data_IF_564889138497
#
_entry.id   IF_564889138497
#
_cell.length_a   1.000
_cell.length_b   1.000
_cell.length_c   1.000
_cell.angle_alpha   90.00
_cell.angle_beta   90.00
_cell.angle_gamma   90.00
#
_symmetry.space_group_name_H-M   'P 1'
#
loop_
_entity.id
_entity.type
_entity.pdbx_description
1 polymer ?
#
# COMPACT_ATOMS: atom_id res chain seq x y z
N UNK A 1 2.39 17.18 -23.55
CA UNK A 1 0.83 17.49 -22.45
C UNK A 1 0.11 16.60 -22.87
N UNK A 2 -0.56 15.56 -22.22
CA UNK A 2 -1.52 14.96 -22.69
C UNK A 2 -3.39 15.29 -22.21
N UNK A 3 -3.70 15.56 -23.29
CA UNK A 3 -5.63 16.30 -23.18
C UNK A 3 -6.18 15.23 -22.45
N UNK A 4 -6.94 15.76 -21.20
CA UNK A 4 -7.86 14.76 -20.66
C UNK A 4 -9.36 14.92 -20.45
N UNK A 5 -10.12 15.09 -20.56
CA UNK A 5 -11.50 15.40 -21.26
C UNK A 5 -12.35 16.08 -19.88
N UNK A 6 -12.61 17.15 -19.83
CA UNK A 6 -13.66 17.72 -18.33
C UNK A 6 -14.32 16.76 -18.04
N UNK A 7 -14.42 16.15 -16.92
CA UNK A 7 -15.39 14.89 -16.31
C UNK A 7 -17.25 15.72 -16.37
N UNK A 8 -17.85 14.47 -16.95
CA UNK A 8 -19.33 14.88 -17.42
C UNK A 8 -19.83 15.25 -15.83
N UNK A 9 -20.78 16.52 -15.66
CA UNK A 9 -21.64 16.57 -14.67
C UNK A 9 -21.85 15.62 -14.08
N UNK A 10 -22.17 15.66 -12.66
CA UNK A 10 -22.60 14.14 -12.05
C UNK A 10 -22.35 12.87 -11.86
N UNK A 11 -20.77 12.72 -12.06
CA UNK A 11 -19.90 11.51 -12.20
C UNK A 11 -18.97 11.86 -10.50
N UNK A 12 -19.45 11.62 -9.37
CA UNK A 12 -18.59 11.75 -7.99
C UNK A 12 -17.15 11.13 -8.56
N UNK A 13 -16.24 11.46 -8.80
CA UNK A 13 -14.94 10.83 -8.59
C UNK A 13 -14.70 10.07 -7.42
N UNK A 14 -15.23 8.65 -7.73
CA UNK A 14 -14.66 7.88 -6.52
C UNK A 14 -13.07 7.97 -7.02
N UNK A 15 -13.02 9.05 -5.45
CA UNK A 15 -11.57 8.75 -4.96
C UNK A 15 -10.73 7.29 -4.93
N UNK A 16 -10.06 7.62 -6.51
CA UNK A 16 -9.58 5.86 -6.50
C UNK A 16 -8.81 5.88 -5.08
N UNK A 17 -9.24 4.76 -4.20
CA UNK A 17 -8.78 4.35 -2.99
C UNK A 17 -7.24 3.80 -3.30
N UNK A 18 -6.23 4.86 -3.43
CA UNK A 18 -4.72 4.58 -3.08
C UNK A 18 -3.82 4.04 -2.46
N UNK A 19 -4.76 2.40 -2.47
CA UNK A 19 -3.78 1.57 -1.64
C UNK A 19 -2.67 1.72 -1.44
N UNK A 20 -2.05 2.14 -0.66
CA UNK A 20 -0.13 1.61 -1.33
C UNK A 20 0.09 -0.03 -1.47
N UNK A 21 0.26 -0.26 -2.70
CA UNK A 21 0.93 -1.26 -3.21
C UNK A 21 2.36 -1.35 -3.05
N UNK A 22 2.39 -2.30 -1.83
CA UNK A 22 3.86 -2.61 -1.52
C UNK A 22 4.44 -3.83 -1.49
N UNK A 23 5.45 -3.97 -2.88
CA UNK A 23 5.86 -5.57 -2.63
C UNK A 23 7.22 -5.51 -1.80
N UNK A 24 7.43 -6.55 -0.70
CA UNK A 24 8.26 -6.23 -0.30
C UNK A 24 8.98 -7.91 0.22
N UNK A 25 9.78 -8.08 -0.79
CA UNK A 25 10.45 -9.63 -0.91
C UNK A 25 12.03 -9.85 -0.28
N UNK A 26 12.34 -10.77 -0.27
CA UNK A 26 13.37 -11.41 -0.31
C UNK A 26 13.76 -12.01 1.18
N UNK A 27 14.80 -13.38 1.24
CA UNK A 27 14.91 -13.55 2.78
C UNK A 27 15.53 -12.75 3.88
N UNK A 28 15.75 -11.66 3.85
CA UNK A 28 16.03 -11.10 4.82
C UNK A 28 14.92 -10.89 5.46
N UNK A 29 13.75 -10.85 5.06
CA UNK A 29 12.39 -11.45 6.04
C UNK A 29 12.37 -12.57 6.36
N UNK A 30 12.67 -13.39 6.34
CA UNK A 30 13.15 -14.87 7.00
C UNK A 30 14.06 -14.96 7.95
N UNK A 31 14.71 -14.05 8.09
CA UNK A 31 15.68 -13.26 9.37
C UNK A 31 15.61 -12.75 10.08
N UNK A 32 15.06 -11.82 9.79
CA UNK A 32 14.01 -10.70 10.32
C UNK A 32 12.97 -11.48 11.57
N UNK A 33 12.62 -12.70 11.08
CA UNK A 33 11.50 -13.39 11.59
C UNK A 33 10.27 -13.61 11.28
N UNK A 34 10.28 -13.62 10.30
CA UNK A 34 8.76 -13.61 9.21
C UNK A 34 8.79 -14.70 8.39
N UNK A 35 7.36 -15.03 8.37
CA UNK A 35 6.93 -16.22 7.48
C UNK A 35 6.30 -16.35 6.29
N UNK A 36 7.09 -16.86 5.29
CA UNK A 36 5.83 -16.71 4.07
C UNK A 36 4.43 -17.29 3.70
N UNK A 37 3.48 -15.99 3.63
CA UNK A 37 2.22 -15.93 3.86
C UNK A 37 1.83 -15.49 5.64
N UNK A 38 2.64 -15.12 6.26
CA UNK A 38 2.50 -14.92 7.43
C UNK A 38 1.88 -13.37 7.21
N UNK A 39 0.25 -13.33 8.58
CA UNK A 39 -0.28 -12.10 8.42
C UNK A 39 0.25 -11.44 9.03
N UNK A 40 0.64 -10.14 8.67
CA UNK A 40 0.99 -9.19 9.68
C UNK A 40 0.27 -7.78 10.16
N UNK A 41 0.99 -7.45 10.89
CA UNK A 41 0.08 -5.43 11.03
C UNK A 41 0.80 -4.50 10.72
N UNK A 42 0.76 -3.53 10.46
CA UNK A 42 1.17 -2.40 9.63
C UNK A 42 0.67 -1.39 10.30
N UNK A 43 1.63 -0.49 10.83
CA UNK A 43 1.64 0.62 11.75
C UNK A 43 1.95 1.76 10.46
N UNK A 44 1.44 3.00 10.67
CA UNK A 44 1.50 4.06 9.54
C UNK A 44 1.92 5.34 10.93
N UNK A 45 3.67 5.43 10.59
CA UNK A 45 4.04 6.40 11.61
C UNK A 45 4.26 7.73 10.91
N UNK A 46 4.55 9.00 11.28
CA UNK A 46 5.17 10.11 10.27
C UNK A 46 6.34 9.40 9.80
N UNK A 47 7.08 9.52 9.01
CA UNK A 47 8.13 8.94 8.04
C UNK A 47 8.46 7.62 8.44
N UNK A 48 7.94 6.89 9.11
CA UNK A 48 8.08 5.59 9.33
C UNK A 48 6.92 4.30 8.54
N UNK A 49 7.04 3.24 8.80
CA UNK A 49 6.22 2.21 8.84
C UNK A 49 6.84 0.72 9.45
N UNK A 50 5.81 0.42 10.08
CA UNK A 50 6.35 -1.01 11.67
C UNK A 50 5.60 -1.77 10.65
N UNK A 51 6.03 -3.05 10.56
CA UNK A 51 5.49 -4.18 10.35
C UNK A 51 6.07 -5.31 11.39
N UNK A 52 4.80 -5.65 11.43
CA UNK A 52 5.21 -6.72 12.65
C UNK A 52 4.17 -8.23 12.46
N UNK A 53 4.88 -8.89 13.17
CA UNK A 53 3.92 -10.26 13.22
C UNK A 53 2.46 -9.63 13.85
N UNK A 54 1.21 -10.78 13.13
CA UNK A 54 -0.16 -10.69 14.10
C UNK A 54 -0.35 -11.48 15.17
#
# INVERSE_FOLDING_TARGET
MRWRPSPKPGRDWRTPTFFPWLRIAGMWLEHAGFEPGQRVRIEVQYGRLVITPD
#
